data_IF_200244846839
#
_entry.id   IF_200244846839
#
_cell.length_a   1.000
_cell.length_b   1.000
_cell.length_c   1.000
_cell.angle_alpha   90.00
_cell.angle_beta   90.00
_cell.angle_gamma   90.00
#
_symmetry.space_group_name_H-M   'P 1'
#
loop_
_entity.id
_entity.type
_entity.pdbx_description
1 polymer ?
#
# COMPACT_ATOMS: atom_id res chain seq x y z
N UNK A 1 8.22 -16.99 5.68
CA UNK A 1 8.05 -15.36 5.44
C UNK A 1 7.17 -14.79 4.49
N UNK A 2 6.59 -14.07 4.94
CA UNK A 2 4.86 -13.75 4.09
C UNK A 2 5.98 -12.67 3.13
N UNK A 3 5.46 -12.47 1.38
CA UNK A 3 6.21 -11.95 0.68
C UNK A 3 4.80 -11.10 0.00
N UNK A 4 5.24 -9.51 -0.20
CA UNK A 4 4.31 -9.14 -0.96
C UNK A 4 3.86 -9.86 -2.52
N UNK A 5 2.64 -9.93 -2.92
CA UNK A 5 2.49 -9.95 -4.08
C UNK A 5 2.76 -9.24 -5.58
N UNK A 6 2.85 -9.44 -6.94
CA UNK A 6 3.15 -8.34 -7.44
C UNK A 6 2.18 -7.16 -7.24
N UNK A 7 0.86 -7.52 -7.35
CA UNK A 7 0.15 -6.28 -6.94
C UNK A 7 0.29 -5.51 -5.47
N UNK A 8 0.63 -6.23 -4.97
CA UNK A 8 0.52 -5.32 -3.24
C UNK A 8 2.36 -4.78 -3.63
N UNK A 9 2.82 -5.35 -4.09
CA UNK A 9 4.55 -4.10 -4.48
C UNK A 9 4.17 -3.24 -5.36
N UNK A 10 2.97 -3.36 -6.18
CA UNK A 10 2.96 -2.03 -6.69
C UNK A 10 2.34 -1.09 -6.21
N UNK A 11 1.22 -1.36 -5.45
CA UNK A 11 0.92 -0.46 -4.31
C UNK A 11 1.67 0.24 -3.25
N UNK A 12 2.99 -0.55 -2.69
CA UNK A 12 3.87 -0.21 -1.84
C UNK A 12 4.69 1.03 -2.69
N UNK A 13 4.61 0.31 -4.06
CA UNK A 13 5.74 1.61 -5.02
C UNK A 13 4.81 3.04 -5.01
N UNK A 14 3.59 2.64 -5.28
CA UNK A 14 2.86 3.99 -5.49
C UNK A 14 2.63 4.73 -4.01
N UNK A 15 2.83 4.26 -3.15
CA UNK A 15 2.24 4.87 -1.41
C UNK A 15 4.03 5.49 -0.94
N UNK A 16 4.91 4.84 -1.59
CA UNK A 16 6.28 5.35 -1.52
C UNK A 16 6.44 6.67 -2.38
N UNK A 17 6.29 6.44 -3.99
CA UNK A 17 6.12 7.24 -4.50
C UNK A 17 5.40 8.75 -4.30
N UNK A 18 4.46 8.48 -3.65
CA UNK A 18 3.33 10.05 -3.38
C UNK A 18 3.27 10.18 -2.11
N UNK A 19 3.64 9.19 -1.26
CA UNK A 19 4.09 9.51 0.36
C UNK A 19 2.72 8.65 0.68
N UNK A 20 1.60 8.62 0.30
CA UNK A 20 0.60 8.22 0.87
C UNK A 20 -0.80 7.59 -0.32
N UNK A 21 -1.59 6.95 0.29
CA UNK A 21 -2.74 6.28 -0.96
C UNK A 21 -3.99 7.17 0.10
N UNK A 22 -4.84 7.19 -0.77
CA UNK A 22 -6.44 7.57 -0.77
C UNK A 22 -7.07 6.50 -0.33
N UNK A 23 -8.18 6.41 0.76
CA UNK A 23 -8.96 5.42 1.17
C UNK A 23 -10.49 6.01 0.41
N UNK A 24 -11.10 5.27 -0.27
CA UNK A 24 -12.47 5.89 -0.98
C UNK A 24 -13.47 4.58 -1.48
N UNK A 25 -14.66 4.61 -1.27
CA UNK A 25 -15.52 3.55 -0.55
C UNK A 25 -14.94 2.38 -1.32
N UNK A 26 -14.04 2.22 -0.42
CA UNK A 26 -13.42 0.53 -0.60
C UNK A 26 -12.66 0.37 -0.94
N UNK A 27 -11.98 0.87 -1.79
CA UNK A 27 -10.65 1.22 -2.41
C UNK A 27 -9.72 1.64 -2.05
N UNK A 28 -8.03 1.81 -2.87
CA UNK A 28 -7.87 2.71 -2.13
C UNK A 28 -6.35 3.36 -3.87
N UNK A 29 -6.43 4.29 -3.72
CA UNK A 29 -6.00 5.64 -5.13
C UNK A 29 -4.47 6.05 -4.64
N UNK A 30 -3.39 6.59 -5.67
CA UNK A 30 -2.90 7.36 -5.61
C UNK A 30 -3.52 9.02 -5.67
N UNK A 31 -2.75 9.40 -4.54
CA UNK A 31 -3.67 10.94 -4.49
C UNK A 31 -3.70 12.05 -6.18
N UNK A 32 -5.13 11.94 -6.23
CA UNK A 32 -5.64 12.79 -7.63
C UNK A 32 -5.45 11.51 -9.04
N UNK A 33 -5.61 10.27 -8.65
CA UNK A 33 -5.63 9.25 -9.62
C UNK A 33 -7.02 8.87 -9.10
N UNK A 34 -7.65 8.62 -10.54
CA UNK A 34 -9.11 7.88 -10.60
C UNK A 34 -8.61 6.19 -10.38
N UNK A 35 -7.44 5.76 -10.85
CA UNK A 35 -7.61 4.49 -10.71
C UNK A 35 -7.26 3.63 -9.80
N UNK A 36 -7.72 2.62 -8.91
CA UNK A 36 -8.15 2.06 -8.01
C UNK A 36 -6.36 1.46 -7.99
N UNK A 37 -5.61 1.26 -7.12
CA UNK A 37 -4.69 0.39 -6.72
C UNK A 37 -5.14 -1.16 -6.02
N UNK A 38 -6.07 -1.31 -5.64
CA UNK A 38 -6.45 -2.32 -4.64
C UNK A 38 -7.22 -2.05 -3.42
N UNK A 39 -8.14 -3.09 -3.30
CA UNK A 39 -9.07 -3.17 -2.53
C UNK A 39 -8.83 -2.45 -1.26
N UNK A 40 -9.98 -1.70 -0.29
CA UNK A 40 -9.51 -1.45 1.04
C UNK A 40 -8.53 -2.76 1.67
N UNK A 41 -9.59 -3.99 1.56
CA UNK A 41 -9.72 -5.54 2.18
C UNK A 41 -8.10 -6.27 1.92
N UNK A 42 -7.46 -6.01 0.63
CA UNK A 42 -6.13 -5.70 0.35
C UNK A 42 -4.44 -4.91 1.26
N UNK A 43 -5.78 -3.90 1.23
CA UNK A 43 -4.82 -3.16 2.24
C UNK A 43 -4.78 -3.19 3.76
N UNK A 44 -5.77 -3.76 4.21
CA UNK A 44 -6.11 -4.48 5.16
C UNK A 44 -5.15 -5.49 5.59
N UNK A 45 -4.93 -6.04 5.01
CA UNK A 45 -3.69 -7.53 4.67
C UNK A 45 -2.22 -6.91 5.00
N UNK A 46 -2.17 -5.66 4.41
CA UNK A 46 -0.45 -5.12 4.19
C UNK A 46 -0.38 -4.64 5.42
N UNK A 47 -1.63 -3.76 6.39
CA UNK A 47 -1.28 -3.53 7.24
C UNK A 47 -0.95 -4.00 8.94
N UNK A 48 -1.37 -5.70 8.04
CA UNK A 48 -1.69 -6.53 9.16
C UNK A 48 -0.18 -7.42 9.12
N UNK A 49 0.23 -7.35 8.16
CA UNK A 49 2.10 -7.53 7.43
C UNK A 49 2.66 -6.80 8.12
N UNK A 50 2.55 -5.41 8.32
CA UNK A 50 3.57 -4.08 8.77
C UNK A 50 3.98 -3.16 7.92
N UNK A 51 3.27 -3.19 6.67
CA UNK A 51 4.12 -2.40 5.37
C UNK A 51 3.43 -1.57 4.57
N UNK A 52 2.10 -1.02 5.81
CA UNK A 52 1.07 -0.20 6.00
C UNK A 52 1.01 -0.18 7.26
N UNK A 53 0.45 1.56 7.32
CA UNK A 53 0.03 1.78 8.22
C UNK A 53 -1.57 2.92 8.15
N UNK A 54 -2.18 3.22 8.99
CA UNK A 54 -3.11 4.21 8.63
C UNK A 54 -2.73 5.52 9.40
N UNK A 55 -3.02 6.47 8.39
CA UNK A 55 -2.76 8.17 9.01
C UNK A 55 -3.93 8.63 8.59
N UNK A 56 -4.96 8.47 9.59
CA UNK A 56 -6.35 9.72 9.70
C UNK A 56 -7.12 8.40 8.30
N UNK A 57 -7.58 8.80 7.62
CA UNK A 57 -8.24 8.29 6.51
C UNK A 57 -7.85 7.40 5.30
N UNK A 58 -6.22 8.31 5.10
CA UNK A 58 -5.28 8.03 4.11
C UNK A 58 -4.44 6.40 4.66
N UNK A 59 -3.83 5.72 4.03
CA UNK A 59 -2.77 4.96 3.94
C UNK A 59 -1.40 5.49 3.90
N UNK A 60 -0.30 4.76 4.64
CA UNK A 60 1.15 5.43 3.92
C UNK A 60 2.37 3.92 4.48
N UNK A 61 3.47 4.05 3.75
CA UNK A 61 4.15 2.88 3.40
C UNK A 61 5.32 3.08 5.15
N UNK A 62 5.10 1.98 5.35
CA UNK A 62 6.59 2.03 6.43
C UNK A 62 7.58 2.00 6.41
N UNK A 63 8.73 1.42 7.18
CA UNK A 63 9.98 1.32 6.85
C UNK A 63 9.91 -0.62 6.40
N UNK A 64 9.13 -0.97 6.77
CA UNK A 64 9.21 -2.28 6.48
C UNK A 64 8.09 -2.72 4.97
N UNK A 65 7.73 -1.70 4.50
CA UNK A 65 6.85 -2.12 3.33
C UNK A 65 7.83 -1.49 2.41
N UNK A 66 8.85 -0.73 2.54
CA UNK A 66 9.94 -0.08 1.62
C UNK A 66 11.00 -1.27 1.95
N UNK A 67 11.34 -2.03 2.85
CA UNK A 67 12.18 -3.23 2.51
C UNK A 67 11.37 -3.94 2.22
N UNK A 68 10.00 -4.54 2.20
CA UNK A 68 9.70 -5.79 1.27
C UNK A 68 9.71 -5.45 -0.32
N UNK A 69 9.57 -4.13 -0.08
CA UNK A 69 9.13 -3.39 -2.10
C UNK A 69 10.81 -3.74 -2.85
N UNK A 70 11.83 -3.69 -1.86
CA UNK A 70 13.04 -3.45 -2.64
C UNK A 70 13.47 -4.67 -2.34
N UNK A 71 12.78 -5.84 -2.01
CA UNK A 71 13.65 -7.02 -1.54
C UNK A 71 12.86 -7.77 -3.11
N UNK A 72 14.22 -7.80 -4.11
CA UNK A 72 13.78 -9.22 -5.12
C UNK A 72 14.26 -10.35 -5.08
N UNK A 73 14.07 -11.29 -5.71
CA UNK A 73 13.87 -12.81 -5.77
C UNK A 73 14.77 -12.77 -7.06
#
# INVERSE_FOLDING_TARGET
MVKPSPGMRRVLRQAHLYGRLVAHNGKLFSPGDNHRLCSEETAIAMVKAGWLRHRGEDYEVTPDGLRADARRE
#
